data_IF_623955477988
#
_entry.id   IF_623955477988
#
_cell.length_a   1.000
_cell.length_b   1.000
_cell.length_c   1.000
_cell.angle_alpha   90.00
_cell.angle_beta   90.00
_cell.angle_gamma   90.00
#
_symmetry.space_group_name_H-M   'P 1'
#
loop_
_entity.id
_entity.type
_entity.pdbx_description
1 polymer ?
#
# COMPACT_ATOMS: atom_id res chain seq x y z
N UNK A 1 27.47 -3.77 19.14
CA UNK A 1 27.45 -3.41 17.89
C UNK A 1 28.01 -4.22 17.03
N UNK A 2 27.98 -5.58 16.26
CA UNK A 2 29.13 -5.80 15.47
C UNK A 2 28.80 -5.44 13.83
N UNK A 3 30.25 -4.55 13.70
CA UNK A 3 30.14 -4.63 12.00
C UNK A 3 31.25 -5.77 11.22
N UNK A 4 30.35 -5.92 9.95
CA UNK A 4 31.46 -6.53 9.26
C UNK A 4 32.20 -5.88 8.64
N UNK A 5 33.30 -6.76 8.35
CA UNK A 5 34.70 -5.99 7.24
C UNK A 5 34.88 -6.93 6.35
N UNK A 6 34.60 -7.29 4.92
CA UNK A 6 34.75 -8.58 4.10
C UNK A 6 35.92 -7.87 3.22
N UNK A 7 37.22 -9.00 3.50
CA UNK A 7 38.14 -9.01 2.24
C UNK A 7 37.68 -9.21 1.25
N UNK A 8 38.00 -9.42 -0.10
CA UNK A 8 37.88 -9.39 -1.09
C UNK A 8 38.97 -10.02 -2.27
N UNK A 9 38.84 -11.37 -1.69
CA UNK A 9 40.40 -12.48 -2.33
C UNK A 9 39.68 -12.80 -3.91
N UNK A 10 40.80 -12.75 -5.04
CA UNK A 10 40.38 -12.98 -6.61
C UNK A 10 40.03 -14.38 -6.64
N UNK A 11 39.24 -14.78 -6.16
CA UNK A 11 38.80 -16.11 -6.37
C UNK A 11 37.42 -16.67 -7.08
N UNK A 12 37.67 -16.27 -8.15
CA UNK A 12 35.69 -17.01 -9.34
C UNK A 12 34.93 -16.48 -8.07
N UNK A 13 33.95 -15.23 -8.97
CA UNK A 13 32.64 -14.98 -8.56
C UNK A 13 31.45 -16.06 -7.96
N UNK A 14 30.68 -16.49 -7.02
CA UNK A 14 30.05 -17.24 -5.99
C UNK A 14 28.44 -17.68 -7.35
N UNK A 15 28.56 -16.93 -8.58
CA UNK A 15 27.98 -17.34 -9.66
C UNK A 15 28.46 -18.21 -10.85
N UNK A 16 29.52 -18.62 -10.80
CA UNK A 16 30.18 -19.27 -11.60
C UNK A 16 29.87 -20.91 -12.24
N UNK A 17 29.12 -21.65 -10.60
CA UNK A 17 29.09 -23.06 -10.44
C UNK A 17 27.52 -23.48 -9.48
N UNK A 18 26.77 -24.22 -10.33
CA UNK A 18 25.63 -24.13 -9.45
C UNK A 18 25.35 -24.95 -8.33
N UNK A 19 24.83 -24.52 -7.16
CA UNK A 19 24.60 -25.03 -5.87
C UNK A 19 25.62 -25.35 -5.28
N UNK A 20 26.84 -24.61 -4.82
CA UNK A 20 27.70 -24.71 -4.13
C UNK A 20 27.79 -23.53 -3.07
N UNK A 21 27.22 -23.70 -2.28
CA UNK A 21 27.42 -22.47 -1.50
C UNK A 21 28.92 -22.03 -1.15
N UNK A 22 29.99 -20.87 -1.29
CA UNK A 22 31.33 -21.16 -0.51
C UNK A 22 31.22 -20.88 1.14
N UNK A 23 31.60 -21.80 1.72
CA UNK A 23 32.28 -22.23 2.91
C UNK A 23 32.87 -20.50 2.95
N UNK A 24 32.38 -19.85 4.06
CA UNK A 24 32.46 -18.67 4.14
C UNK A 24 33.64 -19.40 5.06
N UNK A 25 35.31 -19.20 4.89
CA UNK A 25 35.95 -19.26 6.44
C UNK A 25 35.88 -17.79 7.03
N UNK A 26 35.16 -18.39 7.93
CA UNK A 26 35.32 -17.42 9.59
C UNK A 26 36.33 -17.34 10.05
N UNK A 27 37.17 -16.35 9.30
CA UNK A 27 37.75 -15.90 10.80
C UNK A 27 37.72 -15.66 11.79
N UNK A 28 38.08 -16.18 13.07
CA UNK A 28 37.42 -15.90 14.09
C UNK A 28 38.31 -14.42 14.67
N UNK A 29 37.83 -13.69 15.17
CA UNK A 29 37.77 -12.26 15.12
C UNK A 29 37.89 -11.70 16.70
N UNK A 30 39.37 -11.66 17.50
CA UNK A 30 39.22 -11.08 18.55
C UNK A 30 39.45 -9.93 18.96
N UNK A 31 37.94 -9.92 19.94
CA UNK A 31 37.74 -8.48 20.21
C UNK A 31 38.42 -7.37 20.75
N UNK A 32 38.49 -6.54 20.38
CA UNK A 32 39.28 -5.33 20.87
C UNK A 32 38.36 -4.00 21.32
N UNK A 33 39.25 -3.30 22.44
CA UNK A 33 38.44 -2.26 22.81
C UNK A 33 38.31 -1.09 21.27
N UNK A 34 37.07 -0.38 21.72
CA UNK A 34 36.98 0.51 20.50
C UNK A 34 38.19 1.60 20.18
N UNK A 35 38.94 2.07 21.10
CA UNK A 35 40.64 2.95 20.77
C UNK A 35 41.51 2.36 19.66
N UNK A 36 41.03 1.10 19.58
CA UNK A 36 41.96 -0.04 18.89
C UNK A 36 41.56 -0.52 17.96
N UNK A 37 40.10 -0.41 17.59
CA UNK A 37 39.68 -0.96 16.08
C UNK A 37 39.81 0.34 14.62
N UNK A 38 40.36 -0.25 13.72
CA UNK A 38 40.46 0.73 13.00
C UNK A 38 39.42 1.17 11.86
N UNK A 39 38.79 1.94 11.62
CA UNK A 39 37.65 2.52 10.83
C UNK A 39 37.75 2.67 9.34
N UNK A 40 39.08 3.05 9.18
CA UNK A 40 39.41 3.28 8.00
C UNK A 40 39.06 2.37 6.93
N UNK A 41 38.16 2.61 6.23
CA UNK A 41 37.67 1.81 4.80
C UNK A 41 38.93 1.28 3.94
N UNK A 42 39.23 -0.03 4.05
CA UNK A 42 39.81 -0.53 3.26
C UNK A 42 39.94 0.23 1.83
N UNK A 43 40.80 1.24 0.98
CA UNK A 43 41.45 1.70 -0.08
C UNK A 43 40.80 0.76 -0.85
N UNK A 44 39.65 0.88 -1.93
CA UNK A 44 39.32 0.15 -3.01
C UNK A 44 40.18 0.29 -4.30
N UNK A 45 40.98 -0.28 -4.21
CA UNK A 45 42.18 -0.35 -5.65
C UNK A 45 41.38 -0.22 -6.58
N UNK A 46 41.61 1.00 -7.53
CA UNK A 46 40.42 0.83 -8.67
C UNK A 46 41.17 -0.08 -9.84
N UNK A 47 41.24 -1.30 -9.32
CA UNK A 47 41.10 -2.44 -10.35
C UNK A 47 39.95 -2.27 -10.98
N UNK A 48 40.09 -1.30 -12.47
CA UNK A 48 38.85 -1.38 -13.24
C UNK A 48 38.82 -2.35 -13.95
N UNK A 49 37.93 -4.13 -13.98
CA UNK A 49 38.11 -5.05 -14.97
C UNK A 49 36.90 -4.72 -15.53
N UNK A 50 36.98 -4.63 -17.27
CA UNK A 50 35.84 -4.25 -18.10
C UNK A 50 34.69 -5.23 -18.23
N UNK A 51 34.04 -5.12 -17.37
CA UNK A 51 32.54 -5.53 -17.77
C UNK A 51 31.91 -5.14 -19.20
N UNK A 52 31.68 -6.72 -20.18
CA UNK A 52 31.41 -6.58 -21.59
C UNK A 52 29.49 -5.99 -20.97
N UNK A 53 29.78 -4.84 -21.28
CA UNK A 53 28.17 -4.33 -21.68
C UNK A 53 27.35 -5.21 -22.75
N UNK A 54 26.61 -6.48 -21.71
CA UNK A 54 25.56 -6.94 -22.49
C UNK A 54 24.70 -5.89 -23.19
N UNK A 55 23.70 -6.02 -24.37
CA UNK A 55 23.07 -5.46 -25.41
C UNK A 55 22.06 -5.38 -24.66
N UNK A 56 21.16 -3.85 -24.36
CA UNK A 56 19.83 -3.57 -23.95
C UNK A 56 18.74 -4.81 -24.33
N UNK A 57 18.36 -5.24 -23.16
CA UNK A 57 16.88 -6.65 -23.69
C UNK A 57 15.96 -5.46 -24.24
N UNK A 58 15.47 -6.28 -25.51
CA UNK A 58 14.35 -5.33 -25.83
C UNK A 58 12.99 -5.22 -25.13
N UNK A 59 12.65 -4.45 -24.77
CA UNK A 59 10.89 -4.07 -24.44
C UNK A 59 10.79 -5.07 -25.35
N UNK A 60 10.22 -6.06 -24.41
CA UNK A 60 9.06 -6.75 -23.96
C UNK A 60 7.98 -6.30 -24.26
N UNK A 61 6.86 -6.17 -24.70
CA UNK A 61 5.63 -5.13 -25.23
C UNK A 61 4.52 -5.58 -23.69
N UNK A 62 3.47 -5.24 -23.69
CA UNK A 62 2.19 -5.87 -22.68
C UNK A 62 2.48 -7.05 -22.64
N UNK A 63 2.35 -7.54 -21.30
CA UNK A 63 2.28 -9.34 -21.22
C UNK A 63 0.75 -9.40 -21.18
N UNK A 64 0.44 -10.39 -22.63
CA UNK A 64 -0.75 -10.88 -22.53
C UNK A 64 -1.64 -12.28 -21.57
N UNK A 65 -2.40 -12.25 -21.76
CA UNK A 65 -3.06 -13.57 -20.88
C UNK A 65 -1.92 -14.99 -21.84
N UNK A 66 -2.23 -14.58 -22.86
CA UNK A 66 -1.80 -15.73 -23.36
C UNK A 66 -0.40 -16.03 -23.10
N UNK A 67 0.57 -15.52 -22.79
CA UNK A 67 1.88 -15.34 -22.29
C UNK A 67 1.87 -15.92 -20.88
N UNK A 68 1.26 -15.73 -20.18
CA UNK A 68 0.54 -15.91 -18.76
C UNK A 68 0.81 -17.47 -18.80
N UNK A 69 -0.22 -18.50 -19.79
CA UNK A 69 -0.73 -19.41 -20.09
C UNK A 69 0.77 -19.81 -20.64
N UNK A 70 1.41 -19.59 -21.49
CA UNK A 70 2.49 -20.40 -22.09
C UNK A 70 3.41 -20.17 -20.77
N UNK A 71 3.73 -19.51 -20.16
CA UNK A 71 4.71 -19.55 -18.84
C UNK A 71 4.24 -20.53 -17.82
N UNK A 72 2.90 -21.14 -17.59
CA UNK A 72 2.62 -21.53 -16.72
C UNK A 72 2.69 -23.00 -17.06
N UNK A 73 2.74 -22.96 -18.67
CA UNK A 73 3.02 -24.21 -19.26
C UNK A 73 4.87 -24.79 -19.32
N UNK A 74 5.35 -23.97 -19.33
CA UNK A 74 6.81 -23.84 -19.38
C UNK A 74 7.70 -23.95 -18.10
N UNK A 75 7.11 -23.14 -16.83
CA UNK A 75 7.59 -23.15 -15.33
C UNK A 75 6.33 -22.85 -14.41
N UNK A 76 5.91 -24.24 -14.37
CA UNK A 76 4.34 -24.63 -13.25
C UNK A 76 4.73 -23.94 -12.17
N UNK A 77 5.80 -24.13 -11.26
CA UNK A 77 6.29 -24.30 -9.99
C UNK A 77 6.87 -22.64 -9.97
N UNK A 78 6.67 -21.96 -10.99
CA UNK A 78 7.54 -20.47 -10.64
C UNK A 78 6.86 -19.30 -9.73
N UNK A 79 8.00 -18.85 -8.88
CA UNK A 79 7.11 -18.16 -7.26
C UNK A 79 6.28 -16.87 -8.36
N UNK A 80 6.48 -16.17 -9.67
CA UNK A 80 5.08 -15.54 -10.28
C UNK A 80 3.78 -16.51 -9.73
N UNK A 81 3.51 -17.85 -9.74
CA UNK A 81 2.36 -18.38 -9.57
C UNK A 81 1.76 -18.73 -8.21
N UNK A 82 3.06 -18.57 -7.18
CA UNK A 82 2.74 -18.61 -6.12
C UNK A 82 2.46 -17.22 -4.68
N UNK A 83 3.30 -16.61 -5.84
CA UNK A 83 3.36 -14.93 -5.07
C UNK A 83 2.09 -14.39 -5.41
N UNK A 84 1.15 -14.32 -6.55
CA UNK A 84 0.44 -13.58 -6.83
C UNK A 84 -0.89 -14.73 -6.96
N UNK A 85 -1.58 -14.68 -5.90
CA UNK A 85 -3.25 -15.84 -5.81
C UNK A 85 -3.54 -15.38 -7.07
N UNK A 86 -3.56 -15.67 -7.92
CA UNK A 86 -4.27 -15.97 -9.20
C UNK A 86 -5.86 -16.97 -9.09
N UNK A 87 -6.62 -16.31 -8.15
CA UNK A 87 -7.92 -17.19 -7.74
C UNK A 87 -8.23 -17.34 -9.14
N UNK A 88 -8.14 -19.12 -9.62
CA UNK A 88 -8.96 -19.54 -10.83
C UNK A 88 -10.07 -19.89 -10.47
N UNK A 89 -10.94 -20.14 -9.30
CA UNK A 89 -11.81 -20.17 -8.92
C UNK A 89 -12.67 -18.54 -8.33
N UNK A 90 -13.03 -18.20 -9.08
CA UNK A 90 -14.30 -16.54 -8.56
C UNK A 90 -15.02 -17.17 -10.00
N UNK A 91 -16.19 -17.82 -9.71
CA UNK A 91 -17.55 -17.59 -10.81
C UNK A 91 -17.57 -16.74 -11.68
N UNK A 92 -17.21 -16.72 -13.07
CA UNK A 92 -17.48 -15.65 -13.85
C UNK A 92 -18.77 -15.26 -13.67
N UNK A 93 -19.40 -14.31 -12.55
CA UNK A 93 -20.55 -13.52 -12.72
C UNK A 93 -20.35 -12.57 -13.47
N UNK A 94 -20.90 -13.08 -15.17
CA UNK A 94 -21.24 -12.37 -16.42
C UNK A 94 -21.82 -10.88 -15.94
N UNK A 95 -21.19 -9.96 -14.97
CA UNK A 95 -21.56 -8.60 -14.81
C UNK A 95 -22.18 -7.52 -16.27
N UNK A 96 -23.24 -8.13 -16.32
CA UNK A 96 -24.31 -7.05 -17.14
C UNK A 96 -23.22 -5.99 -17.06
N UNK A 97 -23.20 -5.33 -18.29
CA UNK A 97 -22.70 -3.99 -18.77
C UNK A 97 -24.26 -3.05 -18.59
N UNK A 98 -24.47 -3.45 -16.79
CA UNK A 98 -25.22 -1.83 -16.37
C UNK A 98 -23.79 -1.13 -15.64
N UNK A 99 -24.20 0.53 -16.22
CA UNK A 99 -23.69 1.32 -15.76
C UNK A 99 -23.07 1.17 -14.04
N UNK A 100 -22.15 0.70 -13.51
CA UNK A 100 -21.08 0.67 -11.97
C UNK A 100 -22.01 1.50 -11.18
N UNK A 101 -22.72 1.64 -10.82
CA UNK A 101 -23.19 2.77 -9.47
C UNK A 101 -22.09 3.37 -9.07
N UNK A 102 -20.82 2.71 -8.73
CA UNK A 102 -19.19 2.81 -7.94
C UNK A 102 -18.68 3.71 -9.24
N UNK A 103 -18.51 4.90 -8.76
CA UNK A 103 -17.69 6.08 -9.55
C UNK A 103 -15.99 4.98 -9.99
N UNK A 104 -15.31 5.87 -10.98
CA UNK A 104 -13.86 5.39 -11.50
C UNK A 104 -13.80 5.67 -10.13
N UNK A 105 -11.97 4.88 -9.89
CA UNK A 105 -11.23 5.25 -8.99
C UNK A 105 -10.37 6.42 -9.43
N UNK A 106 -9.48 7.24 -9.19
CA UNK A 106 -8.71 8.61 -9.23
C UNK A 106 -8.11 8.36 -9.82
N UNK A 107 -7.45 6.91 -9.78
CA UNK A 107 -5.85 6.30 -10.53
C UNK A 107 -6.01 6.36 -12.00
N UNK A 108 -7.49 6.44 -12.47
CA UNK A 108 -8.16 6.70 -13.93
C UNK A 108 -7.65 7.77 -14.63
N UNK A 109 -7.45 8.71 -13.47
CA UNK A 109 -7.20 10.41 -14.46
C UNK A 109 -5.67 9.99 -14.46
N UNK A 110 -5.08 9.23 -14.24
CA UNK A 110 -3.54 9.05 -15.01
C UNK A 110 -3.64 8.83 -16.88
N UNK A 111 -2.67 9.90 -16.51
CA UNK A 111 -3.01 10.13 -18.42
C UNK A 111 -0.71 10.06 -18.74
N UNK A 112 -0.42 9.35 -19.50
CA UNK A 112 0.56 8.94 -19.74
C UNK A 112 1.65 10.32 -20.54
N UNK A 113 0.30 11.24 -21.18
CA UNK A 113 0.95 12.75 -22.01
C UNK A 113 1.08 13.43 -21.55
N UNK A 114 0.68 13.61 -20.03
CA UNK A 114 1.08 14.84 -19.10
C UNK A 114 2.56 14.89 -18.81
N UNK A 115 3.57 13.49 -18.82
CA UNK A 115 4.99 13.93 -18.71
C UNK A 115 5.61 14.96 -19.83
N UNK A 116 4.68 15.08 -20.66
CA UNK A 116 5.10 16.00 -22.18
C UNK A 116 4.77 17.37 -21.67
N UNK A 117 4.12 17.78 -21.05
CA UNK A 117 3.01 18.53 -20.89
C UNK A 117 4.32 20.08 -20.12
N UNK A 118 4.20 21.22 -20.46
CA UNK A 118 4.79 22.76 -19.84
C UNK A 118 4.75 22.36 -18.37
N UNK A 119 5.10 22.99 -17.57
CA UNK A 119 4.61 23.02 -16.21
C UNK A 119 3.40 24.03 -15.84
N UNK A 120 3.41 25.35 -17.19
CA UNK A 120 2.13 25.86 -17.17
C UNK A 120 0.83 24.95 -18.00
N UNK A 121 0.90 23.92 -19.03
CA UNK A 121 0.10 23.27 -19.21
C UNK A 121 -0.67 22.31 -18.58
N UNK A 122 0.33 22.02 -17.81
CA UNK A 122 0.13 20.40 -16.63
C UNK A 122 -0.63 21.43 -14.80
N UNK A 123 -0.12 22.49 -15.02
CA UNK A 123 -1.17 23.45 -13.93
C UNK A 123 -2.19 23.59 -14.13
N UNK A 124 -2.19 24.60 -15.70
CA UNK A 124 -3.96 24.93 -16.06
C UNK A 124 -4.69 23.34 -16.17
N UNK A 125 -4.32 21.78 -16.16
CA UNK A 125 -4.54 20.86 -16.42
C UNK A 125 -5.11 20.33 -15.10
N UNK A 126 -4.47 20.70 -13.89
CA UNK A 126 -4.72 20.46 -12.93
C UNK A 126 -5.51 21.03 -12.06
N UNK A 127 -5.83 22.54 -12.52
CA UNK A 127 -6.82 23.31 -11.89
C UNK A 127 -8.37 23.08 -12.84
N UNK A 128 -8.20 22.40 -13.98
CA UNK A 128 -9.36 22.03 -14.62
C UNK A 128 -9.82 20.95 -13.82
N UNK A 129 -9.27 19.58 -13.83
CA UNK A 129 -9.53 18.62 -12.80
C UNK A 129 -10.19 18.90 -11.55
N UNK A 130 -9.23 19.13 -10.84
CA UNK A 130 -9.80 20.05 -9.65
C UNK A 130 -10.81 20.51 -9.07
N UNK A 131 -11.35 21.61 -10.31
CA UNK A 131 -12.87 22.09 -10.56
C UNK A 131 -13.96 21.29 -10.98
N UNK A 132 -13.86 20.29 -11.45
CA UNK A 132 -14.71 19.44 -12.32
C UNK A 132 -14.76 18.00 -12.12
N UNK A 133 -14.09 17.41 -11.13
CA UNK A 133 -13.86 16.27 -10.06
C UNK A 133 -14.57 16.62 -8.96
N UNK A 134 -15.90 16.15 -9.63
CA UNK A 134 -17.34 15.56 -8.54
C UNK A 134 -17.85 14.59 -8.75
N UNK A 135 -18.32 13.79 -7.77
CA UNK A 135 -19.42 12.97 -7.98
C UNK A 135 -20.72 12.86 -7.72
N UNK A 136 -21.68 12.27 -8.07
CA UNK A 136 -23.21 12.18 -7.85
C UNK A 136 -22.92 11.86 -6.37
N UNK A 137 -24.68 11.68 -5.80
CA UNK A 137 -24.45 11.33 -4.54
C UNK A 137 -24.80 9.49 -4.56
N UNK A 138 -25.56 8.76 -5.44
CA UNK A 138 -25.68 7.88 -6.09
C UNK A 138 -24.02 7.03 -5.69
N UNK A 139 -23.13 7.64 -6.41
CA UNK A 139 -21.97 6.93 -7.00
C UNK A 139 -21.46 7.53 -5.28
N UNK A 140 -21.65 8.30 -4.48
CA UNK A 140 -20.66 8.24 -3.17
C UNK A 140 -21.60 7.23 -2.04
N UNK A 141 -23.09 7.13 -2.35
CA UNK A 141 -23.37 5.85 -1.31
C UNK A 141 -23.08 4.49 -1.81
N UNK A 142 -23.14 4.30 -3.45
CA UNK A 142 -22.68 3.03 -3.35
C UNK A 142 -21.29 2.55 -3.16
N UNK A 143 -20.23 3.75 -3.35
CA UNK A 143 -19.20 3.48 -3.00
C UNK A 143 -18.59 2.89 -1.67
N UNK A 144 -19.92 3.98 -0.72
CA UNK A 144 -19.39 3.77 0.74
C UNK A 144 -19.89 2.23 1.01
N UNK A 145 -20.74 1.51 0.44
CA UNK A 145 -21.58 0.26 0.73
C UNK A 145 -21.14 -0.43 0.75
N UNK A 146 -20.38 -0.62 -0.79
CA UNK A 146 -19.58 -1.83 -1.57
C UNK A 146 -17.90 -1.47 -1.00
N UNK A 147 -17.62 -0.25 0.22
CA UNK A 147 -16.41 -0.78 1.36
C UNK A 147 -16.50 -0.83 2.50
N UNK A 148 -17.70 -1.27 2.78
CA UNK A 148 -17.76 -1.55 4.46
C UNK A 148 -17.57 -1.44 4.85
N UNK A 149 -16.53 -3.14 4.62
CA UNK A 149 -15.98 -3.95 5.28
C UNK A 149 -14.46 -3.80 4.99
N UNK A 150 -14.39 -2.30 4.96
CA UNK A 150 -12.96 -1.79 4.93
C UNK A 150 -11.68 -2.77 4.36
N UNK A 151 -10.60 -2.93 5.49
CA UNK A 151 -9.65 -3.57 5.12
C UNK A 151 -10.12 -4.93 4.26
N UNK A 152 -11.22 -5.82 4.36
CA UNK A 152 -11.45 -7.09 3.74
C UNK A 152 -11.67 -6.25 2.24
N UNK A 153 -12.32 -5.57 1.84
CA UNK A 153 -13.12 -4.88 0.76
C UNK A 153 -11.37 -4.73 -0.44
N UNK A 154 -11.51 -5.13 -1.52
CA UNK A 154 -10.48 -5.23 -2.39
C UNK A 154 -11.13 -3.45 -3.35
N UNK A 155 -11.83 -3.38 -3.27
CA UNK A 155 -12.58 -1.89 -3.58
C UNK A 155 -12.25 -0.94 -3.31
N UNK A 156 -12.19 -1.03 -1.38
CA UNK A 156 -11.58 0.03 -0.49
C UNK A 156 -10.30 0.13 -0.44
N UNK A 157 -9.37 -0.95 -0.53
CA UNK A 157 -8.27 -0.58 -1.27
C UNK A 157 -7.63 0.41 -2.11
N UNK A 158 -8.03 -0.14 -3.25
CA UNK A 158 -8.28 0.78 -5.07
C UNK A 158 -9.20 1.90 -4.53
N UNK A 159 -9.74 2.02 -4.50
CA UNK A 159 -10.73 3.76 -3.96
C UNK A 159 -9.68 4.73 -3.06
N UNK A 160 -9.12 4.31 -2.13
CA UNK A 160 -8.26 4.88 -1.30
C UNK A 160 -6.75 5.52 -2.15
N UNK A 161 -6.61 4.79 -3.59
CA UNK A 161 -5.12 5.48 -4.00
C UNK A 161 -5.61 7.01 -4.55
N UNK A 162 -4.53 7.32 -4.32
CA UNK A 162 -5.25 9.04 -4.90
C UNK A 162 -5.82 9.87 -4.20
N UNK A 163 -7.21 9.34 -2.90
CA UNK A 163 -7.50 9.92 -2.25
C UNK A 163 -6.84 10.20 -0.79
N UNK A 164 -6.55 11.17 0.07
CA UNK A 164 -5.84 11.55 1.37
C UNK A 164 -7.25 11.22 2.62
N UNK A 165 -6.94 9.88 3.14
CA UNK A 165 -7.60 9.75 3.67
C UNK A 165 -7.32 9.99 5.78
N UNK A 166 -7.90 9.86 6.65
CA UNK A 166 -7.83 10.43 7.96
C UNK A 166 -6.59 10.05 8.46
N UNK A 167 -6.02 8.94 8.19
CA UNK A 167 -4.92 8.16 8.80
C UNK A 167 -3.83 8.85 7.61
N UNK A 168 -3.78 9.37 7.01
CA UNK A 168 -2.56 10.36 6.45
C UNK A 168 -2.45 11.68 5.83
N UNK A 169 -3.78 12.60 6.59
CA UNK A 169 -4.12 13.86 6.51
C UNK A 169 -3.03 14.44 7.51
N UNK A 170 -2.85 14.01 8.35
CA UNK A 170 -1.55 14.44 9.00
C UNK A 170 -0.08 14.81 8.47
N UNK A 171 0.37 13.61 8.07
CA UNK A 171 1.11 13.77 6.69
C UNK A 171 1.25 14.47 5.95
N UNK A 172 0.50 14.62 5.18
CA UNK A 172 -0.48 15.75 4.02
C UNK A 172 0.44 17.52 4.75
N UNK A 173 -0.36 17.34 5.80
CA UNK A 173 -0.29 19.31 6.43
C UNK A 173 1.13 19.24 6.91
N UNK A 174 1.80 18.09 7.28
CA UNK A 174 3.00 18.30 8.21
C UNK A 174 4.15 18.64 6.81
N UNK A 175 5.09 19.31 7.21
CA UNK A 175 6.24 19.86 6.59
C UNK A 175 7.20 18.72 5.51
N UNK A 176 6.77 17.78 5.44
CA UNK A 176 7.17 16.54 4.95
C UNK A 176 7.12 17.08 3.06
N UNK A 177 8.15 16.03 2.41
CA UNK A 177 8.58 16.47 0.80
C UNK A 177 7.78 16.16 0.60
N UNK A 178 7.35 16.85 -1.22
CA UNK A 178 6.10 16.34 -1.76
C UNK A 178 6.42 15.32 -2.55
N UNK A 179 7.31 14.82 -2.93
CA UNK A 179 7.61 13.41 -3.25
C UNK A 179 7.36 12.05 -2.50
N UNK A 180 7.36 12.41 -0.63
CA UNK A 180 7.18 11.46 -0.28
C UNK A 180 5.49 11.63 0.31
N UNK A 181 4.76 12.84 0.26
CA UNK A 181 3.35 13.13 0.23
C UNK A 181 2.76 12.24 -0.96
N UNK A 182 3.19 12.27 -1.94
CA UNK A 182 2.59 11.84 -3.28
C UNK A 182 3.13 9.75 -3.30
N UNK A 183 3.94 9.19 -2.53
CA UNK A 183 4.28 7.93 -2.35
C UNK A 183 3.35 7.32 -1.41
N UNK A 184 3.14 8.44 -0.56
CA UNK A 184 1.95 8.54 0.96
C UNK A 184 0.46 7.88 0.11
N UNK A 185 -0.15 9.48 -0.55
CA UNK A 185 -1.46 8.86 -1.04
C UNK A 185 -1.45 7.76 -2.61
N UNK A 186 -0.58 8.05 -3.03
CA UNK A 186 -0.51 6.76 -4.26
C UNK A 186 -0.28 5.59 -3.59
N UNK A 187 0.06 5.09 -2.66
CA UNK A 187 0.23 4.31 -1.66
C UNK A 187 1.34 3.20 -2.15
N UNK A 188 2.12 3.67 -2.70
CA UNK A 188 3.12 3.02 -3.20
C UNK A 188 4.20 2.52 -2.38
N UNK A 189 3.97 2.57 -1.34
CA UNK A 189 4.97 1.59 -0.60
C UNK A 189 4.11 1.09 0.81
N UNK A 190 3.54 0.03 0.08
CA UNK A 190 2.71 -0.85 1.06
C UNK A 190 3.78 -1.82 1.76
N UNK A 191 3.78 -1.93 3.27
CA UNK A 191 4.05 -2.68 3.56
C UNK A 191 3.14 -3.78 4.01
N UNK A 192 2.89 -4.73 4.67
CA UNK A 192 2.17 -5.78 4.68
C UNK A 192 2.40 -5.65 6.89
N UNK A 193 1.73 -5.34 7.27
CA UNK A 193 1.72 -5.50 8.64
C UNK A 193 0.81 -6.24 9.37
N UNK A 194 0.75 -6.84 8.81
CA UNK A 194 -0.43 -8.24 9.36
C UNK A 194 0.43 -8.96 10.09
N UNK A 195 1.66 -9.13 9.93
CA UNK A 195 2.86 -10.06 10.83
C UNK A 195 3.06 -9.20 12.26
N UNK A 196 2.60 -7.74 12.44
CA UNK A 196 2.70 -6.97 13.76
C UNK A 196 1.89 -7.15 14.24
N UNK A 197 2.62 -8.02 15.41
CA UNK A 197 1.58 -8.36 16.49
C UNK A 197 0.32 -7.22 17.36
N UNK A 198 0.73 -5.97 17.72
CA UNK A 198 -0.30 -4.92 17.38
C UNK A 198 -1.14 -4.87 16.75
N UNK A 199 -0.95 -4.89 15.50
CA UNK A 199 -1.74 -4.63 14.59
C UNK A 199 -2.31 -6.05 14.19
N UNK A 200 -2.14 -7.26 14.50
CA UNK A 200 -3.01 -8.41 14.81
C UNK A 200 -4.43 -7.93 16.06
N UNK A 201 -3.75 -7.58 16.79
CA UNK A 201 -4.48 -7.42 18.22
C UNK A 201 -5.52 -6.51 17.97
N UNK A 202 -4.97 -5.08 17.44
CA UNK A 202 -5.73 -3.84 16.63
C UNK A 202 -7.14 -4.60 15.95
N UNK A 203 -6.99 -5.36 15.04
CA UNK A 203 -7.73 -5.97 14.04
C UNK A 203 -9.01 -7.06 14.59
N UNK A 204 -8.03 -7.87 15.90
CA UNK A 204 -9.00 -8.73 16.45
C UNK A 204 -9.83 -8.38 17.43
N UNK A 205 -9.65 -7.00 17.80
CA UNK A 205 -10.54 -7.01 19.28
C UNK A 205 -11.28 -5.05 18.72
N UNK A 206 -11.16 -4.73 17.67
CA UNK A 206 -12.07 -3.67 17.00
C UNK A 206 -13.44 -4.00 17.47
N UNK A 207 -13.87 -5.06 16.35
CA UNK A 207 -15.63 -5.11 17.02
C UNK A 207 -15.71 -5.52 18.09
N UNK A 208 -15.11 -6.15 19.35
CA UNK A 208 -15.38 -6.37 20.27
C UNK A 208 -15.31 -4.74 20.86
N UNK A 209 -14.41 -3.98 21.29
CA UNK A 209 -14.99 -2.44 21.73
C UNK A 209 -16.18 -1.97 20.93
N UNK A 210 -16.40 -2.06 20.15
CA UNK A 210 -17.19 -1.21 19.37
C UNK A 210 -18.71 -2.37 19.68
N UNK A 211 -18.75 -3.41 19.99
CA UNK A 211 -20.31 -3.90 20.55
C UNK A 211 -20.34 -3.48 21.87
N UNK A 212 -19.65 -3.34 22.94
CA UNK A 212 -19.32 -3.08 23.73
C UNK A 212 -19.81 -1.25 23.85
N UNK A 213 -19.18 -0.82 23.50
CA UNK A 213 -19.69 0.77 23.41
C UNK A 213 -20.69 0.84 22.87
N UNK A 214 -21.38 0.48 21.83
CA UNK A 214 -22.79 0.46 21.29
C UNK A 214 -23.67 -0.17 22.24
N UNK A 215 -23.57 -1.01 23.31
CA UNK A 215 -24.28 -1.93 24.66
C UNK A 215 -24.47 -0.22 25.55
N UNK A 216 -23.48 0.13 26.09
CA UNK A 216 -23.65 1.15 26.70
C UNK A 216 -24.27 2.05 26.37
N UNK A 217 -23.76 2.72 25.15
CA UNK A 217 -24.58 3.68 24.59
C UNK A 217 -25.78 3.79 24.36
N UNK A 218 -26.23 2.85 23.51
CA UNK A 218 -28.43 2.21 23.88
C UNK A 218 -28.84 2.42 25.37
N UNK A 219 -27.94 2.25 26.44
CA UNK A 219 -28.30 2.61 27.90
C UNK A 219 -28.83 4.34 27.79
N UNK A 220 -27.73 4.90 27.28
CA UNK A 220 -27.34 6.38 28.04
C UNK A 220 -27.90 7.17 26.96
N UNK A 221 -28.00 6.59 25.91
CA UNK A 221 -28.96 7.84 24.82
C UNK A 221 -29.87 6.94 24.24
N UNK A 222 -31.26 7.97 23.90
CA UNK A 222 -32.09 7.70 23.36
C UNK A 222 -32.47 7.76 21.66
N UNK A 223 -33.02 6.38 21.49
CA UNK A 223 -32.83 6.05 20.43
C UNK A 223 -31.58 5.90 19.46
N UNK A 224 -30.21 5.63 19.96
CA UNK A 224 -29.00 5.61 19.50
C UNK A 224 -28.96 4.27 18.50
N UNK A 225 -28.30 4.67 17.27
CA UNK A 225 -28.03 3.84 16.17
C UNK A 225 -26.61 4.06 15.95
N UNK A 226 -25.59 2.70 15.72
CA UNK A 226 -24.58 2.99 15.36
C UNK A 226 -24.33 2.25 14.46
N UNK A 227 -23.45 2.33 13.02
CA UNK A 227 -23.77 1.91 11.88
C UNK A 227 -21.57 1.34 11.38
N UNK A 228 -21.31 0.70 11.22
CA UNK A 228 -19.96 0.57 10.33
C UNK A 228 -20.01 1.47 9.10
N UNK A 229 -18.67 1.79 8.63
CA UNK A 229 -18.38 3.08 7.47
C UNK A 229 -17.89 2.20 6.64
N UNK A 230 -17.75 2.33 5.38
CA UNK A 230 -16.91 2.36 3.98
C UNK A 230 -16.27 3.53 4.32
N UNK A 231 -15.85 3.81 2.41
CA UNK A 231 -15.46 5.31 2.40
C UNK A 231 -16.38 5.90 2.35
N UNK A 232 -16.44 7.11 3.44
CA UNK A 232 -17.25 8.77 3.36
C UNK A 232 -16.53 9.80 2.41
N UNK A 233 -16.80 9.54 1.09
CA UNK A 233 -16.43 10.53 -0.06
C UNK A 233 -17.13 11.79 -0.22
N UNK A 234 -16.71 12.85 0.10
CA UNK A 234 -17.41 14.31 -0.35
C UNK A 234 -17.54 14.77 -1.61
N UNK A 235 -18.72 14.50 -2.28
CA UNK A 235 -19.27 14.62 -3.66
C UNK A 235 -18.39 15.90 -4.41
N UNK A 236 -18.19 17.39 -3.65
CA UNK A 236 -17.47 18.27 -4.00
C UNK A 236 -16.27 18.30 -3.76
N UNK A 237 -15.60 17.91 -3.00
CA UNK A 237 -13.70 17.50 -2.59
C UNK A 237 -13.80 15.63 -3.01
N UNK A 238 -13.76 15.40 -4.03
CA UNK A 238 -13.72 13.54 -4.10
C UNK A 238 -12.80 13.33 -3.28
N UNK A 239 -11.48 13.55 -3.53
CA UNK A 239 -9.59 13.56 -2.96
C UNK A 239 -9.73 13.22 -1.71
N UNK A 240 -10.81 13.73 -0.87
CA UNK A 240 -10.90 13.65 0.66
C UNK A 240 -11.87 12.26 0.48
N UNK A 241 -11.61 10.99 1.56
CA UNK A 241 -11.87 9.96 1.99
C UNK A 241 -11.76 8.99 3.12
N UNK A 242 -12.67 9.76 4.15
CA UNK A 242 -12.37 9.43 5.46
C UNK A 242 -12.89 7.94 5.47
N UNK A 243 -12.97 7.02 6.78
CA UNK A 243 -13.14 5.71 6.77
C UNK A 243 -13.24 5.56 8.17
N UNK A 244 -13.95 6.24 9.06
CA UNK A 244 -14.41 5.93 10.36
C UNK A 244 -14.42 4.44 11.12
N UNK A 245 -14.57 3.83 12.13
CA UNK A 245 -14.87 3.24 12.56
C UNK A 245 -16.14 2.66 12.87
N UNK A 246 -17.06 4.22 13.09
CA UNK A 246 -18.25 3.66 12.57
C UNK A 246 -19.09 4.99 12.99
N UNK A 247 -20.23 5.52 12.95
CA UNK A 247 -21.20 6.99 12.36
C UNK A 247 -22.21 6.37 13.65
N UNK A 248 -22.27 7.15 14.43
CA UNK A 248 -23.96 6.97 15.23
C UNK A 248 -24.67 8.33 15.07
N UNK A 249 -25.98 7.69 15.04
CA UNK A 249 -26.77 8.77 15.40
C UNK A 249 -27.87 8.90 16.56
N UNK A 250 -28.63 9.74 17.73
CA UNK A 250 -29.62 9.59 18.68
C UNK A 250 -30.33 10.79 18.41
N UNK A 251 -31.15 10.76 19.23
CA UNK A 251 -32.59 11.84 19.35
C UNK A 251 -32.20 12.59 20.38
N UNK A 252 -30.81 12.51 21.32
CA UNK A 252 -30.19 13.46 22.25
C UNK A 252 -29.55 14.17 22.23
N UNK A 253 -28.70 13.74 21.15
CA UNK A 253 -27.17 14.31 20.87
C UNK A 253 -27.00 14.83 18.97
N UNK A 254 -28.48 14.11 18.46
CA UNK A 254 -28.00 13.96 17.24
C UNK A 254 -26.05 13.14 16.59
N UNK A 255 -25.83 13.13 15.50
CA UNK A 255 -24.99 12.56 15.19
C UNK A 255 -23.75 12.99 15.25
N UNK A 256 -22.52 11.59 15.26
CA UNK A 256 -21.51 11.58 15.90
C UNK A 256 -20.51 10.41 15.31
N UNK A 257 -19.22 10.51 15.71
CA UNK A 257 -18.16 9.75 14.71
C UNK A 257 -17.26 8.58 15.63
N UNK A 258 -17.31 7.24 15.59
CA UNK A 258 -16.58 6.11 16.65
C UNK A 258 -15.31 6.48 15.97
N UNK A 259 -13.95 6.20 16.56
CA UNK A 259 -12.73 5.87 16.35
C UNK A 259 -12.22 4.89 17.26
N UNK A 260 -12.03 4.11 17.11
CA UNK A 260 -11.74 2.96 18.20
C UNK A 260 -10.12 2.99 18.01
N UNK A 261 -9.61 2.16 19.32
CA UNK A 261 -8.18 1.92 19.55
C UNK A 261 -8.09 0.76 20.85
N UNK A 262 -7.79 0.00 20.22
CA UNK A 262 -7.35 -1.39 21.19
C UNK A 262 -5.93 -1.24 21.32
N UNK A 263 -5.20 -0.74 22.40
CA UNK A 263 -3.99 -0.83 22.81
C UNK A 263 -3.22 -1.96 23.21
N UNK A 264 -2.45 -2.44 21.99
CA UNK A 264 -1.74 -3.95 22.68
C UNK A 264 -1.11 -4.20 23.81
N UNK A 265 -0.81 -3.18 24.44
CA UNK A 265 0.62 -2.49 25.59
C UNK A 265 -0.57 -3.40 26.68
N UNK A 266 -2.01 -3.14 26.43
CA UNK A 266 -2.75 -3.63 28.21
C UNK A 266 -3.46 -4.77 27.47
N UNK A 267 -3.37 -5.50 27.31
CA UNK A 267 -3.71 -7.13 26.72
C UNK A 267 -4.18 -7.90 27.68
#
# INVERSE_FOLDING_TARGET
>A
MAARTGRITEEVACTSAQCSWKELSRKNVVPKKLKHINFSRPKKSHIRTPMKRQKAREHVGNISSTDIAALQAAAPTAAFFSSISIDQDSDTDTASEGESDVPSPLSTLYDPSAKDLSPEDLSARCGFVSRNLRLASDQVSALEEVTRTQAESRTWHVHRIGRVTASIVHKMCSGCPDREKLKTVMRYASFSLSHVPAVKWGREKENTARLQYEQQMQVLHQDFHLRQTGLLVKEDEPFLAPSPDGVFECECCGQGTLEIKCPYKYR
#
